data_IF_098534614083
#
_entry.id   IF_098534614083
#
_cell.length_a   1.000
_cell.length_b   1.000
_cell.length_c   1.000
_cell.angle_alpha   90.00
_cell.angle_beta   90.00
_cell.angle_gamma   90.00
#
_symmetry.space_group_name_H-M   'P 1'
#
loop_
_entity.id
_entity.type
_entity.pdbx_description
1 polymer ?
#
# COMPACT_ATOMS: atom_id res chain seq x y z
N UNK A 1 -28.17 -12.19 -9.85
CA UNK A 1 -27.40 -10.97 -9.64
C UNK A 1 -26.84 -10.10 -11.14
N UNK A 2 -27.69 -8.92 -10.91
CA UNK A 2 -27.25 -7.57 -11.88
C UNK A 2 -26.59 -6.89 -11.17
N UNK A 3 -24.95 -6.55 -11.84
CA UNK A 3 -24.42 -5.79 -11.80
C UNK A 3 -25.03 -4.24 -12.05
N UNK A 4 -24.81 -3.23 -10.99
CA UNK A 4 -25.33 -2.15 -11.51
C UNK A 4 -24.80 -0.81 -12.26
N UNK A 5 -25.28 -0.68 -13.42
CA UNK A 5 -24.97 -0.36 -14.80
C UNK A 5 -24.53 1.15 -14.26
N UNK A 6 -22.83 1.21 -14.75
CA UNK A 6 -22.34 2.76 -15.04
C UNK A 6 -21.20 3.09 -14.27
N UNK A 7 -20.68 2.44 -12.94
CA UNK A 7 -19.44 2.64 -12.62
C UNK A 7 -18.54 1.44 -13.09
N UNK A 8 -17.23 2.59 -13.52
CA UNK A 8 -15.85 1.14 -13.47
C UNK A 8 -15.85 0.04 -12.33
N UNK A 9 -15.72 -0.89 -12.82
CA UNK A 9 -15.17 -1.85 -11.73
C UNK A 9 -13.56 -1.99 -11.75
N UNK A 10 -12.94 -1.06 -10.58
CA UNK A 10 -11.89 -1.19 -10.59
C UNK A 10 -11.48 -2.86 -9.97
N UNK A 11 -10.92 -3.66 -10.27
CA UNK A 11 -10.78 -5.15 -9.67
C UNK A 11 -9.36 -5.37 -9.33
N UNK A 12 -9.53 -4.94 -8.34
CA UNK A 12 -7.84 -5.33 -7.20
C UNK A 12 -8.13 -6.78 -7.06
N UNK A 13 -6.38 -7.05 -6.65
CA UNK A 13 -6.18 -8.60 -6.51
C UNK A 13 -5.94 -8.08 -5.18
N UNK A 14 -7.26 -9.21 -4.39
CA UNK A 14 -7.09 -9.45 -3.50
C UNK A 14 -6.02 -10.15 -2.36
N UNK A 15 -5.11 -11.00 -3.62
CA UNK A 15 -4.63 -12.45 -3.16
C UNK A 15 -4.10 -13.25 -4.62
N UNK A 16 -3.04 -13.49 -4.30
CA UNK A 16 -1.81 -14.52 -5.32
C UNK A 16 -1.44 -15.55 -4.56
N UNK A 17 -2.12 -17.04 -5.45
CA UNK A 17 -1.07 -17.81 -4.93
C UNK A 17 -0.53 -18.85 -6.01
N UNK A 18 0.40 -18.77 -6.48
CA UNK A 18 1.40 -19.68 -6.94
C UNK A 18 1.76 -21.18 -6.36
N UNK A 19 1.02 -21.82 -6.84
CA UNK A 19 1.39 -23.33 -6.21
C UNK A 19 2.69 -24.10 -6.73
N UNK A 20 3.17 -23.72 -7.77
CA UNK A 20 4.26 -24.21 -8.43
C UNK A 20 5.35 -23.22 -7.94
N UNK A 21 5.85 -22.50 -7.56
CA UNK A 21 6.54 -21.30 -6.89
C UNK A 21 7.54 -21.72 -5.93
N UNK A 22 8.65 -21.35 -5.57
CA UNK A 22 9.76 -21.40 -4.57
C UNK A 22 8.83 -21.93 -3.09
N UNK A 23 7.85 -21.26 -2.93
CA UNK A 23 7.28 -20.97 -1.67
C UNK A 23 6.97 -21.68 -0.90
N UNK A 24 7.32 -22.49 0.52
CA UNK A 24 7.00 -23.60 1.18
C UNK A 24 5.39 -24.14 1.24
N UNK A 25 5.21 -25.17 1.21
CA UNK A 25 3.45 -25.52 1.84
C UNK A 25 2.43 -25.18 2.42
N UNK A 26 3.32 -24.66 3.99
CA UNK A 26 2.63 -23.99 4.92
C UNK A 26 2.44 -22.50 4.47
N UNK A 27 3.36 -21.80 3.94
CA UNK A 27 2.93 -20.19 3.28
C UNK A 27 1.49 -20.46 2.28
N UNK A 28 1.69 -21.13 1.33
CA UNK A 28 1.00 -21.62 0.14
C UNK A 28 -0.83 -21.79 1.03
N UNK A 29 -0.40 -22.86 2.09
CA UNK A 29 -1.71 -23.64 2.61
C UNK A 29 -2.09 -22.10 3.25
N UNK A 30 -1.13 -21.54 4.21
CA UNK A 30 -2.02 -20.17 4.49
C UNK A 30 -2.79 -19.01 3.68
N UNK A 31 -2.23 -18.86 2.69
CA UNK A 31 -3.01 -17.63 1.60
C UNK A 31 -3.78 -18.32 1.08
N UNK A 32 -4.23 -19.87 1.07
CA UNK A 32 -5.55 -20.57 0.28
C UNK A 32 -6.39 -20.77 1.58
N UNK A 33 -5.96 -20.80 3.30
CA UNK A 33 -6.92 -20.40 4.16
C UNK A 33 -8.13 -19.20 3.98
N UNK A 34 -7.21 -17.91 3.40
CA UNK A 34 -7.86 -17.14 3.02
C UNK A 34 -9.67 -17.12 2.20
N UNK A 35 -9.52 -18.45 1.46
CA UNK A 35 -10.61 -18.49 0.81
C UNK A 35 -11.92 -19.62 1.05
N UNK A 36 -10.74 -20.05 2.59
CA UNK A 36 -11.98 -20.99 3.01
C UNK A 36 -12.99 -21.13 3.92
N UNK A 37 -14.17 -21.50 3.68
CA UNK A 37 -15.48 -21.47 4.30
C UNK A 37 -15.31 -20.83 5.78
N UNK A 38 -14.85 -21.19 6.47
CA UNK A 38 -14.00 -20.36 8.06
C UNK A 38 -13.98 -19.01 8.04
N UNK A 39 -12.80 -18.86 7.32
CA UNK A 39 -12.29 -17.81 7.04
C UNK A 39 -13.46 -16.45 6.36
N UNK A 40 -14.03 -16.98 5.30
CA UNK A 40 -15.62 -16.36 5.06
C UNK A 40 -16.40 -15.80 6.36
N UNK A 41 -16.60 -16.72 6.93
CA UNK A 41 -17.40 -16.49 7.88
C UNK A 41 -17.05 -15.59 9.37
N UNK A 42 -15.37 -15.14 8.87
CA UNK A 42 -14.99 -14.63 10.60
C UNK A 42 -14.33 -13.35 9.72
N UNK A 43 -15.12 -13.30 7.85
CA UNK A 43 -14.70 -11.92 7.60
C UNK A 43 -13.06 -11.69 7.46
N UNK A 44 -12.36 -12.63 7.59
CA UNK A 44 -10.89 -12.64 7.34
C UNK A 44 -10.26 -12.11 6.06
N UNK A 45 -11.08 -12.43 4.69
CA UNK A 45 -10.91 -11.70 3.51
C UNK A 45 -11.15 -9.56 3.58
N UNK A 46 -12.10 -9.48 4.38
CA UNK A 46 -12.15 -7.78 4.69
C UNK A 46 -11.12 -7.14 5.40
N UNK A 47 -10.18 -8.29 6.38
CA UNK A 47 -9.38 -7.92 7.25
C UNK A 47 -7.92 -7.72 6.51
N UNK A 48 -7.53 -8.96 5.95
CA UNK A 48 -6.83 -8.67 4.09
C UNK A 48 -6.75 -7.64 3.60
N UNK A 49 -8.14 -7.45 2.74
CA UNK A 49 -8.52 -6.20 2.05
C UNK A 49 -7.81 -4.97 2.53
N UNK A 50 -8.17 -5.00 3.54
CA UNK A 50 -8.48 -3.60 4.86
C UNK A 50 -6.42 -3.17 4.76
N UNK A 51 -5.83 -4.26 5.30
CA UNK A 51 -4.37 -4.51 5.43
C UNK A 51 -3.81 -4.28 4.16
N UNK A 52 -4.44 -4.60 3.06
CA UNK A 52 -3.69 -4.49 1.73
C UNK A 52 -4.07 -2.88 1.25
N UNK A 53 -5.63 -2.41 1.72
CA UNK A 53 -5.56 -1.01 1.14
C UNK A 53 -4.73 0.10 1.83
N UNK A 54 -4.49 -0.59 3.41
CA UNK A 54 -3.84 0.34 4.87
C UNK A 54 -2.37 0.64 3.75
N UNK A 55 -1.66 -0.44 3.24
CA UNK A 55 -0.53 -0.76 2.78
C UNK A 55 -0.22 -0.44 1.15
N UNK A 56 -1.45 0.10 0.44
CA UNK A 56 -1.33 0.03 -0.96
C UNK A 56 -0.24 1.51 -0.81
N UNK A 57 0.15 1.44 -2.11
CA UNK A 57 1.47 2.08 -2.46
C UNK A 57 0.82 3.61 -2.39
N UNK A 58 -0.86 3.82 -2.90
CA UNK A 58 -1.11 5.23 -2.89
C UNK A 58 -1.34 5.61 -1.54
N UNK A 59 -1.60 4.71 -0.42
CA UNK A 59 -2.07 4.82 0.83
C UNK A 59 -0.70 5.53 1.27
N UNK A 60 0.72 4.49 0.97
CA UNK A 60 1.79 5.17 1.94
C UNK A 60 2.34 6.29 1.08
N UNK A 61 1.94 6.92 -0.40
CA UNK A 61 2.91 7.61 -0.59
C UNK A 61 2.36 9.14 -0.38
N UNK A 62 0.63 9.00 0.19
CA UNK A 62 -0.47 10.01 1.10
C UNK A 62 0.69 10.43 2.45
N UNK A 63 0.64 9.13 2.72
CA UNK A 63 1.39 9.08 3.94
C UNK A 63 2.78 10.14 4.19
N UNK A 64 3.41 9.81 3.38
CA UNK A 64 5.13 9.51 3.49
C UNK A 64 5.05 11.52 3.06
N UNK A 65 4.21 12.08 1.72
CA UNK A 65 4.00 13.46 1.50
C UNK A 65 3.05 14.00 2.31
N UNK A 66 2.47 13.62 3.91
CA UNK A 66 2.18 14.22 4.31
C UNK A 66 2.77 15.52 5.58
N UNK A 67 2.46 16.67 5.50
CA UNK A 67 3.09 17.81 6.36
C UNK A 67 3.85 16.93 7.65
N UNK A 68 3.72 16.58 8.51
CA UNK A 68 4.28 15.93 10.09
C UNK A 68 5.52 15.26 9.45
N UNK A 69 5.22 14.28 8.00
CA UNK A 69 6.25 13.26 7.49
C UNK A 69 7.23 14.32 6.80
N UNK A 70 6.97 15.15 6.12
CA UNK A 70 7.51 16.27 5.28
C UNK A 70 8.34 17.05 6.11
N UNK A 71 7.96 17.82 7.48
CA UNK A 71 8.25 18.25 8.50
C UNK A 71 9.78 17.52 9.21
N UNK A 72 9.37 16.50 9.73
CA UNK A 72 10.30 15.19 10.09
C UNK A 72 11.74 15.11 9.57
N UNK A 73 11.16 15.14 8.01
CA UNK A 73 12.74 14.85 6.65
C UNK A 73 13.21 15.69 6.79
N UNK A 74 12.73 17.03 6.61
CA UNK A 74 12.99 18.56 6.83
C UNK A 74 13.78 18.60 7.92
N UNK A 75 13.45 18.32 9.35
CA UNK A 75 14.24 18.80 10.52
C UNK A 75 15.40 17.45 10.76
N UNK A 76 15.21 16.22 10.02
CA UNK A 76 16.64 15.88 10.14
C UNK A 76 17.47 15.68 8.61
N UNK A 77 16.83 16.26 7.31
CA UNK A 77 17.62 16.86 6.01
C UNK A 77 18.63 17.82 7.20
N UNK A 78 18.49 18.77 7.51
CA UNK A 78 18.72 20.13 8.11
C UNK A 78 19.96 19.46 9.41
N UNK A 79 19.56 18.69 10.16
CA UNK A 79 20.64 17.96 11.42
C UNK A 79 21.67 17.06 10.89
N UNK A 80 21.83 16.43 9.75
CA UNK A 80 22.53 15.69 8.66
C UNK A 80 23.31 16.80 7.57
N UNK A 81 22.54 17.22 7.25
CA UNK A 81 23.57 18.07 6.64
C UNK A 81 23.80 19.83 6.49
N UNK A 82 23.22 20.39 7.44
CA UNK A 82 23.30 21.34 7.35
C UNK A 82 22.74 22.15 6.19
N UNK A 83 21.86 21.67 5.43
CA UNK A 83 20.75 22.31 4.80
C UNK A 83 19.24 22.35 5.34
N UNK A 84 18.84 23.55 4.69
CA UNK A 84 17.62 23.80 4.93
C UNK A 84 16.54 23.73 3.34
N UNK A 85 16.13 22.96 3.22
CA UNK A 85 15.05 22.89 2.05
C UNK A 85 13.65 23.25 2.60
N UNK A 86 12.49 23.86 1.59
CA UNK A 86 11.46 24.47 2.11
C UNK A 86 9.97 23.07 1.80
N UNK A 87 9.60 23.49 2.78
CA UNK A 87 8.27 21.87 2.83
C UNK A 87 7.91 21.37 1.44
N UNK A 88 7.45 22.66 0.56
CA UNK A 88 7.20 22.34 -0.44
C UNK A 88 8.03 21.68 -1.77
N UNK A 89 9.25 22.10 -1.79
CA UNK A 89 10.00 21.87 -2.40
C UNK A 89 10.19 20.83 -2.01
N UNK A 90 10.35 19.93 -0.58
CA UNK A 90 11.01 18.74 -0.24
C UNK A 90 9.82 17.81 -0.82
N UNK A 91 8.29 18.57 -0.28
CA UNK A 91 6.96 17.48 -1.00
C UNK A 91 7.40 16.83 -2.64
N UNK A 92 7.75 18.04 -3.68
CA UNK A 92 8.08 18.33 -5.34
C UNK A 92 9.05 16.77 -4.82
N UNK A 93 10.49 16.74 -4.34
CA UNK A 93 11.21 16.37 -4.55
C UNK A 93 11.12 14.69 -4.13
N UNK A 94 10.57 14.63 -3.11
CA UNK A 94 10.10 13.18 -2.24
C UNK A 94 9.25 12.89 -3.63
N UNK A 95 8.06 13.11 -4.10
CA UNK A 95 6.74 12.86 -4.92
C UNK A 95 7.40 12.89 -6.35
N UNK A 96 8.33 13.41 -6.58
CA UNK A 96 8.71 12.81 -8.35
C UNK A 96 10.07 12.34 -8.50
N UNK A 97 10.94 12.10 -7.44
CA UNK A 97 12.29 11.82 -7.60
C UNK A 97 12.35 10.04 -6.69
N UNK A 98 12.05 10.36 -5.55
CA UNK A 98 11.87 8.70 -4.58
C UNK A 98 10.30 8.28 -4.38
N UNK A 99 9.72 8.70 -4.85
CA UNK A 99 8.32 7.92 -4.94
C UNK A 99 7.87 7.74 -6.12
N UNK A 100 8.32 6.77 -7.22
CA UNK A 100 8.29 6.41 -8.29
C UNK A 100 6.42 7.20 -8.63
N UNK A 101 6.60 7.81 -9.57
CA UNK A 101 5.40 8.32 -10.15
C UNK A 101 4.24 7.81 -10.77
N UNK A 102 4.68 6.22 -11.00
CA UNK A 102 3.50 5.40 -11.26
C UNK A 102 2.58 5.22 -10.30
N UNK A 103 3.23 5.19 -8.67
CA UNK A 103 2.68 5.16 -7.88
C UNK A 103 2.31 5.94 -6.61
N UNK A 104 2.24 7.24 -7.18
CA UNK A 104 1.72 8.65 -6.33
C UNK A 104 -0.19 8.49 -6.46
#
# INVERSE_FOLDING_TARGET
MILASGLPVVLDLAMEVDLLGPDTLTVKADHLFAISKEAIKRRYLDDLWRAKAATSPRSLSAIVLSEPVVDAVRKELRKRTGHSCDADELTRLLGAEVIRADIS
#
